data_IF_083352615986
#
_entry.id   IF_083352615986
#
_cell.length_a   1.000
_cell.length_b   1.000
_cell.length_c   1.000
_cell.angle_alpha   90.00
_cell.angle_beta   90.00
_cell.angle_gamma   90.00
#
_symmetry.space_group_name_H-M   'P 1'
#
loop_
_entity.id
_entity.type
_entity.pdbx_description
1 polymer ?
#
# COMPACT_ATOMS: atom_id res chain seq x y z
N UNK A 1 7.80 3.58 6.52
CA UNK A 1 6.36 2.41 6.57
C UNK A 1 5.08 3.97 6.35
N UNK A 2 4.76 3.12 5.46
CA UNK A 2 3.32 4.45 4.82
C UNK A 2 2.41 4.83 6.40
N UNK A 3 2.62 6.30 5.77
CA UNK A 3 1.46 6.96 6.93
C UNK A 3 0.09 6.80 6.44
N UNK A 4 -0.85 6.14 7.92
CA UNK A 4 -2.24 6.64 7.99
C UNK A 4 -2.19 7.50 9.06
N UNK A 5 -3.57 8.08 8.96
CA UNK A 5 -4.25 8.74 9.76
C UNK A 5 -4.03 8.27 11.10
N UNK A 6 -4.73 6.72 11.46
CA UNK A 6 -4.57 6.18 12.84
C UNK A 6 -3.64 6.05 13.08
N UNK A 7 -1.94 5.60 12.50
CA UNK A 7 -0.80 5.82 13.04
C UNK A 7 -0.11 6.65 13.32
N UNK A 8 -0.68 7.84 12.65
CA UNK A 8 0.08 9.32 13.14
C UNK A 8 -0.87 9.93 14.50
N UNK A 9 -1.93 9.38 14.59
CA UNK A 9 -3.15 9.84 16.13
C UNK A 9 -2.28 9.03 17.24
N UNK A 10 -2.54 7.53 16.75
CA UNK A 10 -1.35 6.47 17.60
C UNK A 10 -0.45 6.68 18.19
N UNK A 11 0.72 7.31 17.46
CA UNK A 11 2.19 7.91 17.64
C UNK A 11 1.61 9.10 18.37
N UNK A 12 1.12 10.34 18.34
CA UNK A 12 0.71 11.52 19.03
C UNK A 12 0.31 11.07 20.14
N UNK A 13 -0.81 10.21 20.76
CA UNK A 13 -0.69 9.27 21.72
C UNK A 13 0.28 8.75 22.69
N UNK A 14 1.18 7.93 22.32
CA UNK A 14 1.68 7.42 22.71
C UNK A 14 3.21 8.63 23.08
N UNK A 15 3.21 9.79 22.51
CA UNK A 15 3.74 10.88 22.78
C UNK A 15 3.59 11.65 24.10
N UNK A 16 2.74 12.33 24.00
CA UNK A 16 1.93 13.02 24.72
C UNK A 16 0.79 12.26 26.04
N UNK A 17 0.36 11.09 25.52
CA UNK A 17 -0.88 10.41 26.78
C UNK A 17 -2.10 11.14 26.23
N UNK A 18 -2.55 12.01 25.18
CA UNK A 18 -3.37 12.87 24.83
C UNK A 18 -4.20 12.23 23.67
N UNK A 19 -5.62 11.79 23.40
CA UNK A 19 -6.39 11.77 21.93
C UNK A 19 -5.88 12.74 21.43
N UNK A 20 -6.10 12.96 19.75
CA UNK A 20 -6.09 14.25 19.07
C UNK A 20 -7.00 13.87 18.35
N UNK A 21 -7.67 15.34 18.51
CA UNK A 21 -9.06 15.37 17.61
C UNK A 21 -9.05 14.95 16.26
N UNK A 22 -10.06 14.50 15.61
CA UNK A 22 -10.44 13.65 14.45
C UNK A 22 -9.29 14.63 13.23
N UNK A 23 -9.96 16.05 13.31
CA UNK A 23 -9.12 16.80 11.81
C UNK A 23 -7.35 17.42 12.34
N UNK A 24 -7.09 16.86 13.70
CA UNK A 24 -5.68 16.82 13.92
C UNK A 24 -4.62 16.61 12.74
N UNK A 25 -4.94 15.89 12.42
CA UNK A 25 -4.08 14.97 11.65
C UNK A 25 -4.11 15.73 10.20
N UNK A 26 -5.26 16.04 9.94
CA UNK A 26 -5.52 16.77 8.41
C UNK A 26 -4.64 18.26 8.59
N UNK A 27 -5.04 18.50 9.28
CA UNK A 27 -4.13 19.76 10.21
C UNK A 27 -2.48 19.52 9.96
N UNK A 28 -1.90 18.62 10.48
CA UNK A 28 -0.45 18.50 10.45
C UNK A 28 -0.50 17.72 9.20
N UNK A 29 -0.90 16.96 8.16
CA UNK A 29 -0.81 16.99 6.56
C UNK A 29 -0.49 17.97 5.97
N UNK A 30 -1.82 19.49 6.43
CA UNK A 30 -1.44 20.37 5.89
C UNK A 30 -0.18 21.44 5.83
N UNK A 31 0.24 20.97 7.57
CA UNK A 31 1.68 22.19 8.15
C UNK A 31 2.85 21.19 7.31
N UNK A 32 3.20 20.31 6.76
CA UNK A 32 4.11 19.32 6.75
C UNK A 32 4.25 18.92 5.39
N UNK A 33 3.70 19.33 3.85
CA UNK A 33 3.68 19.07 2.75
C UNK A 33 5.13 18.53 2.33
N UNK A 34 5.84 18.25 2.85
CA UNK A 34 7.35 17.26 2.85
C UNK A 34 6.96 15.46 2.76
N UNK A 35 5.77 15.36 3.78
CA UNK A 35 4.97 14.04 4.03
C UNK A 35 4.00 13.39 3.38
N UNK A 36 4.13 14.35 2.48
CA UNK A 36 2.87 14.10 0.91
C UNK A 36 2.97 12.27 0.13
N UNK A 37 4.60 12.07 0.19
CA UNK A 37 4.53 11.13 -0.31
C UNK A 37 4.69 9.84 0.25
N UNK A 38 4.66 10.12 1.85
CA UNK A 38 4.68 8.87 2.51
C UNK A 38 3.37 8.50 2.73
N UNK A 39 1.97 9.36 2.90
CA UNK A 39 0.41 8.90 3.23
C UNK A 39 0.06 8.22 2.13
N UNK A 40 -0.61 7.04 2.74
CA UNK A 40 -1.43 5.99 2.28
C UNK A 40 -2.53 6.74 1.59
N UNK A 41 -2.26 6.45 0.23
CA UNK A 41 -3.57 6.85 -0.52
C UNK A 41 -4.88 6.76 -0.30
N UNK A 42 -6.46 6.61 -0.40
CA UNK A 42 -7.07 5.47 -0.21
C UNK A 42 -6.83 4.41 -1.39
N UNK A 43 -6.76 4.76 -2.40
CA UNK A 43 -6.34 3.44 -3.39
C UNK A 43 -5.35 1.91 -2.47
N UNK A 44 -4.55 2.83 -1.87
CA UNK A 44 -3.44 1.83 -1.35
C UNK A 44 -4.17 1.53 -0.17
N UNK A 45 -4.74 1.70 0.53
CA UNK A 45 -5.60 1.44 1.68
C UNK A 45 -6.44 0.08 0.87
N UNK A 46 -7.31 0.51 0.31
CA UNK A 46 -8.03 -0.72 -0.60
C UNK A 46 -7.39 -2.10 -1.26
N UNK A 47 -6.10 -1.20 -1.97
CA UNK A 47 -5.47 -2.27 -2.03
C UNK A 47 -5.10 -3.39 -0.99
N UNK A 48 -4.47 -2.85 -0.18
CA UNK A 48 -4.03 -3.53 1.52
C UNK A 48 -4.97 -4.87 1.67
N UNK A 49 -6.09 -3.73 1.84
CA UNK A 49 -7.73 -4.38 2.62
C UNK A 49 -8.17 -5.63 1.31
N UNK A 50 -7.68 -5.39 -0.03
CA UNK A 50 -8.38 -6.58 -0.29
C UNK A 50 -7.25 -7.10 -1.11
N UNK A 51 -5.71 -7.26 -0.37
CA UNK A 51 -4.96 -8.12 -0.35
C UNK A 51 -4.91 -9.56 0.32
N UNK A 52 -5.52 -10.54 -0.12
CA UNK A 52 -5.59 -12.27 0.15
C UNK A 52 -4.48 -12.63 -0.06
N UNK A 53 -3.87 -13.07 0.69
CA UNK A 53 -2.82 -13.63 0.71
C UNK A 53 -2.55 -14.78 -0.01
N UNK A 54 -3.36 -15.71 0.57
CA UNK A 54 -3.52 -16.58 -0.18
C UNK A 54 -3.89 -17.02 -2.17
N UNK A 55 -4.65 -16.17 -2.80
CA UNK A 55 -4.72 -15.83 -3.86
C UNK A 55 -3.32 -14.74 -4.58
N UNK A 56 -3.10 -14.33 -3.51
CA UNK A 56 -1.88 -13.91 -4.47
C UNK A 56 -0.67 -15.01 -4.54
N UNK A 57 -0.78 -15.59 -3.27
CA UNK A 57 0.61 -17.02 -3.42
C UNK A 57 0.23 -17.33 -4.49
N UNK A 58 -1.24 -18.04 -4.31
CA UNK A 58 -1.72 -19.11 -5.53
C UNK A 58 -1.33 -18.56 -7.10
N UNK A 59 -1.53 -17.57 -7.52
CA UNK A 59 -1.85 -16.59 -8.73
C UNK A 59 -0.25 -16.54 -8.96
N UNK A 60 0.84 -16.58 -8.13
CA UNK A 60 2.29 -16.40 -8.20
C UNK A 60 2.95 -18.01 -8.72
N UNK A 61 2.29 -19.08 -7.82
CA UNK A 61 2.50 -20.26 -8.02
C UNK A 61 2.00 -21.09 -9.55
N UNK A 62 0.66 -20.95 -9.86
CA UNK A 62 0.40 -20.90 -11.42
C UNK A 62 1.50 -20.25 -12.06
N UNK A 63 1.35 -19.10 -11.87
CA UNK A 63 2.45 -18.33 -13.64
C UNK A 63 3.98 -19.11 -13.03
N UNK A 64 4.18 -19.12 -12.26
CA UNK A 64 5.42 -19.59 -12.37
C UNK A 64 5.93 -21.05 -12.98
N UNK A 65 4.71 -22.09 -12.52
CA UNK A 65 4.25 -23.34 -13.12
C UNK A 65 4.34 -23.15 -14.57
N UNK A 66 3.64 -22.47 -15.07
CA UNK A 66 3.17 -21.91 -16.54
C UNK A 66 4.78 -21.54 -16.98
N UNK A 67 5.63 -20.38 -16.46
CA UNK A 67 6.50 -20.04 -17.15
C UNK A 67 7.57 -21.10 -17.19
N UNK A 68 7.71 -22.34 -15.91
CA UNK A 68 8.56 -23.34 -16.35
C UNK A 68 8.15 -24.50 -17.64
N UNK A 69 6.79 -24.76 -17.85
CA UNK A 69 6.34 -25.69 -18.68
C UNK A 69 6.20 -25.04 -20.06
N UNK A 70 6.30 -23.76 -19.83
CA UNK A 70 6.52 -23.11 -21.94
C UNK A 70 7.74 -22.75 -21.93
N UNK A 71 8.73 -22.60 -20.81
CA UNK A 71 10.36 -22.28 -20.93
C UNK A 71 10.27 -20.58 -21.26
N UNK A 72 9.52 -19.92 -20.62
CA UNK A 72 9.26 -18.47 -21.29
C UNK A 72 10.29 -17.66 -20.58
N UNK A 73 11.39 -16.89 -21.03
CA UNK A 73 12.08 -16.32 -21.17
C UNK A 73 11.84 -14.96 -20.06
N UNK A 74 12.15 -14.45 -19.08
CA UNK A 74 11.83 -12.93 -17.82
C UNK A 74 12.25 -11.98 -19.27
N UNK A 75 12.76 -12.23 -19.64
CA UNK A 75 12.24 -10.55 -21.11
C UNK A 75 11.00 -10.66 -21.61
N UNK A 76 9.61 -11.60 -21.41
CA UNK A 76 8.62 -11.59 -21.96
C UNK A 76 7.46 -11.40 -20.74
N UNK A 77 7.79 -11.64 -19.74
CA UNK A 77 7.10 -11.26 -18.42
C UNK A 77 7.12 -9.70 -18.34
N UNK A 78 5.73 -9.11 -19.17
CA UNK A 78 5.34 -7.88 -19.00
C UNK A 78 4.71 -7.37 -18.05
N UNK A 79 4.68 -6.07 -17.16
CA UNK A 79 4.19 -6.16 -15.87
C UNK A 79 2.42 -5.40 -17.10
N UNK A 80 1.34 -5.78 -16.66
CA UNK A 80 0.22 -5.12 -17.28
C UNK A 80 -0.78 -4.22 -16.63
N UNK A 81 0.52 -3.76 -15.37
CA UNK A 81 -0.33 -2.52 -14.63
C UNK A 81 -0.52 -0.96 -15.47
N UNK A 82 -0.16 -0.33 -16.31
CA UNK A 82 -0.15 0.40 -16.39
C UNK A 82 -0.90 0.77 -17.81
N UNK A 83 -2.05 1.13 -17.69
CA UNK A 83 -3.07 1.53 -19.17
C UNK A 83 -3.44 0.81 -20.17
N UNK A 84 -4.07 -0.54 -20.19
CA UNK A 84 -4.99 -1.05 -21.33
C UNK A 84 -5.87 -0.03 -21.81
N UNK A 85 -5.05 1.28 -22.66
CA UNK A 85 -5.87 2.24 -23.62
C UNK A 85 -6.46 3.52 -22.23
#
# INVERSE_FOLDING_TARGET
VPLSESAVAAHVHAITGEEVGEHWVHGFQRAHPETKAMWISGQESLHAQALNKPIVQDFYNIFYELQQKYNIPKKNIYNMNEKGI
#
